data_IF_853844217690
#
_entry.id   IF_853844217690
#
_cell.length_a   1.000
_cell.length_b   1.000
_cell.length_c   1.000
_cell.angle_alpha   90.00
_cell.angle_beta   90.00
_cell.angle_gamma   90.00
#
_symmetry.space_group_name_H-M   'P 1'
#
loop_
_entity.id
_entity.type
_entity.pdbx_description
1 polymer ?
#
# COMPACT_ATOMS: atom_id res chain seq x y z
N UNK A 1 -15.12 -36.17 7.89
CA UNK A 1 -13.10 -35.90 7.65
C UNK A 1 -13.39 -34.58 6.82
N UNK A 2 -13.14 -33.13 7.53
CA UNK A 2 -12.41 -32.09 6.53
C UNK A 2 -10.99 -31.80 6.64
N UNK A 3 -10.78 -32.05 5.45
CA UNK A 3 -9.02 -31.73 4.77
C UNK A 3 -8.61 -30.55 5.46
N UNK A 4 -7.47 -30.34 6.22
CA UNK A 4 -6.83 -29.00 6.49
C UNK A 4 -6.26 -28.57 5.49
N UNK A 5 -6.47 -27.31 4.53
CA UNK A 5 -5.83 -26.63 3.99
C UNK A 5 -4.63 -25.57 4.50
N UNK A 6 -3.26 -26.26 4.62
CA UNK A 6 -2.38 -25.85 5.22
C UNK A 6 -1.95 -24.72 4.36
N UNK A 7 -3.02 -23.60 4.30
CA UNK A 7 -2.03 -21.85 3.92
C UNK A 7 -0.69 -21.27 4.23
N UNK A 8 -0.26 -21.71 2.99
CA UNK A 8 1.63 -21.88 3.39
C UNK A 8 1.63 -20.09 3.21
N UNK A 9 1.57 -19.22 4.41
CA UNK A 9 1.69 -17.86 4.18
C UNK A 9 3.08 -17.58 4.21
N UNK A 10 3.68 -17.09 3.08
CA UNK A 10 5.02 -16.61 2.75
C UNK A 10 5.52 -15.80 3.48
N UNK A 11 6.40 -16.02 4.61
CA UNK A 11 6.99 -15.06 5.41
C UNK A 11 8.24 -14.52 4.46
N UNK A 12 8.14 -13.21 4.24
CA UNK A 12 9.02 -12.52 3.34
C UNK A 12 10.52 -12.24 4.53
N UNK A 13 11.34 -13.52 4.73
CA UNK A 13 12.33 -12.90 5.87
C UNK A 13 13.70 -11.89 4.96
N UNK A 14 13.96 -11.08 5.32
CA UNK A 14 15.14 -9.94 4.72
C UNK A 14 16.19 -10.17 5.54
N UNK A 15 16.31 -11.18 4.78
CA UNK A 15 18.47 -11.43 5.29
C UNK A 15 19.28 -10.54 5.21
N UNK A 16 19.63 -9.90 6.44
CA UNK A 16 20.79 -8.82 6.53
C UNK A 16 22.14 -9.53 7.34
N UNK A 17 22.72 -9.76 6.32
CA UNK A 17 24.08 -9.96 7.02
C UNK A 17 25.83 -9.39 6.36
N UNK A 18 25.19 -8.31 7.41
CA UNK A 18 27.17 -7.96 7.60
C UNK A 18 27.57 -7.85 9.19
N UNK A 19 28.20 -8.86 8.84
CA UNK A 19 29.45 -8.79 10.28
C UNK A 19 30.81 -8.82 9.53
N UNK A 20 31.37 -7.14 10.12
CA UNK A 20 32.92 -7.25 10.21
C UNK A 20 33.44 -6.19 11.25
N UNK A 21 33.85 -6.79 12.18
CA UNK A 21 34.45 -6.00 13.25
C UNK A 21 36.10 -7.37 13.63
N UNK A 22 37.02 -7.23 12.91
CA UNK A 22 38.74 -7.51 13.76
C UNK A 22 39.75 -7.27 13.09
N UNK A 23 40.66 -6.21 13.33
CA UNK A 23 41.78 -5.34 13.54
C UNK A 23 43.01 -6.07 13.43
N UNK A 24 44.26 -5.97 13.05
CA UNK A 24 45.38 -6.33 12.71
C UNK A 24 45.92 -5.76 11.36
N UNK A 25 46.79 -4.63 11.15
CA UNK A 25 48.19 -4.51 12.28
C UNK A 25 49.64 -4.56 11.43
N UNK A 26 50.01 -3.95 9.97
CA UNK A 26 51.15 -3.29 10.35
C UNK A 26 52.58 -4.41 9.67
N UNK A 27 53.30 -3.50 8.49
CA UNK A 27 54.43 -4.38 8.29
C UNK A 27 54.19 -4.75 6.83
N UNK A 28 55.63 -4.57 6.39
CA UNK A 28 56.91 -3.46 5.97
C UNK A 28 57.36 -3.17 4.37
N UNK A 29 58.63 -2.28 4.28
CA UNK A 29 58.45 -1.31 3.46
C UNK A 29 59.85 -1.92 2.58
N UNK A 30 59.30 -1.80 0.81
CA UNK A 30 60.08 -1.91 -0.48
C UNK A 30 60.07 -1.16 -0.90
N UNK A 31 60.60 0.13 -1.57
CA UNK A 31 60.90 0.51 -2.87
C UNK A 31 61.27 -0.30 -4.37
N UNK A 32 60.62 0.29 -5.31
CA UNK A 32 61.80 0.22 -6.83
C UNK A 32 60.82 1.41 -8.00
N UNK A 33 61.72 1.96 -8.56
CA UNK A 33 61.19 3.73 -8.92
C UNK A 33 61.52 3.33 -10.70
N UNK A 34 60.88 4.55 -10.90
CA UNK A 34 61.29 4.81 -12.66
C UNK A 34 59.81 4.04 -13.63
N UNK A 35 59.63 4.46 -14.65
CA UNK A 35 59.31 6.27 -14.91
C UNK A 35 58.45 6.24 -15.83
N UNK A 36 57.51 7.52 -15.73
CA UNK A 36 56.69 7.99 -17.58
C UNK A 36 57.61 8.44 -18.40
N UNK A 37 57.37 8.64 -19.37
CA UNK A 37 56.06 9.98 -19.76
C UNK A 37 55.38 9.96 -21.10
N UNK A 38 54.97 10.78 -20.93
CA UNK A 38 54.13 11.66 -22.14
C UNK A 38 53.13 11.49 -23.48
N UNK A 39 52.01 11.91 -23.63
CA UNK A 39 51.40 11.78 -24.90
C UNK A 39 52.29 12.32 -26.03
N UNK A 40 51.46 12.56 -27.28
CA UNK A 40 50.75 13.65 -27.97
C UNK A 40 50.74 12.70 -29.53
N UNK A 41 49.50 13.36 -30.06
CA UNK A 41 49.60 13.21 -31.83
C UNK A 41 50.01 12.71 -32.78
N UNK A 42 49.35 12.46 -33.70
CA UNK A 42 48.18 13.33 -34.71
C UNK A 42 47.62 12.32 -35.72
N UNK A 43 46.37 13.51 -36.24
CA UNK A 43 45.38 12.91 -37.38
C UNK A 43 45.48 12.65 -38.81
N UNK A 44 44.82 12.38 -39.46
CA UNK A 44 44.88 12.29 -41.13
C UNK A 44 43.65 12.53 -41.16
N UNK A 45 42.92 13.40 -42.29
CA UNK A 45 41.42 13.43 -42.72
C UNK A 45 41.48 13.00 -43.66
N UNK A 46 39.87 12.23 -44.83
CA UNK A 46 39.93 12.30 -45.51
C UNK A 46 37.71 11.79 -46.36
N UNK A 47 37.57 12.64 -47.51
CA UNK A 47 36.91 13.42 -48.07
C UNK A 47 36.23 12.95 -49.69
N UNK A 48 34.81 13.19 -50.16
CA UNK A 48 34.18 13.96 -49.81
C UNK A 48 32.55 13.59 -50.58
N UNK A 49 31.67 13.95 -50.00
CA UNK A 49 30.31 14.09 -50.53
C UNK A 49 29.72 12.91 -51.20
N UNK A 50 28.14 13.11 -51.46
CA UNK A 50 26.96 12.68 -51.18
C UNK A 50 26.11 11.94 -51.99
N UNK A 51 24.84 11.48 -51.31
CA UNK A 51 23.57 11.44 -51.64
C UNK A 51 22.49 11.16 -51.11
N UNK A 52 20.99 11.32 -51.11
CA UNK A 52 20.03 11.22 -50.36
C UNK A 52 18.98 10.49 -51.57
N UNK A 53 17.63 10.28 -51.12
CA UNK A 53 16.89 10.24 -49.76
C UNK A 53 16.12 8.53 -50.01
N UNK A 54 15.14 8.41 -49.22
CA UNK A 54 13.87 8.02 -49.19
C UNK A 54 13.52 6.93 -47.60
N UNK A 55 12.82 7.33 -46.80
CA UNK A 55 11.86 6.75 -47.01
C UNK A 55 11.17 5.39 -46.25
N UNK A 56 10.69 5.40 -45.21
CA UNK A 56 9.97 4.04 -44.21
C UNK A 56 10.25 4.47 -43.07
N UNK A 57 8.89 5.33 -42.50
CA UNK A 57 7.71 5.00 -42.39
C UNK A 57 7.05 3.98 -40.89
N UNK A 58 6.39 4.36 -39.54
CA UNK A 58 6.00 4.10 -38.93
C UNK A 58 4.98 5.16 -37.85
N UNK A 59 4.69 6.32 -38.91
CA UNK A 59 3.83 7.28 -38.24
C UNK A 59 2.64 7.16 -37.37
N UNK A 60 2.27 6.28 -36.19
CA UNK A 60 1.30 6.69 -35.74
C UNK A 60 0.75 7.51 -34.87
N UNK A 61 -0.55 8.04 -35.48
CA UNK A 61 -1.37 8.84 -34.64
C UNK A 61 -2.50 8.59 -34.26
N UNK A 62 -3.19 9.57 -33.10
CA UNK A 62 -4.41 9.31 -33.09
C UNK A 62 -4.87 8.49 -31.73
N UNK A 63 -5.79 8.87 -30.93
CA UNK A 63 -6.25 7.91 -30.25
C UNK A 63 -5.65 8.57 -28.50
N UNK A 64 -6.08 9.19 -27.30
CA UNK A 64 -7.29 9.70 -27.30
C UNK A 64 -6.66 11.20 -26.33
N UNK A 65 -7.54 11.79 -26.39
CA UNK A 65 -7.65 13.12 -25.35
C UNK A 65 -8.73 12.80 -24.24
N UNK A 66 -8.29 12.72 -23.05
CA UNK A 66 -9.42 12.03 -21.72
C UNK A 66 -10.47 13.33 -21.64
N UNK A 67 -11.24 13.38 -22.41
CA UNK A 67 -12.77 14.11 -22.12
C UNK A 67 -13.33 13.77 -20.76
N UNK A 68 -12.78 15.04 -19.81
CA UNK A 68 -13.33 14.89 -18.98
C UNK A 68 -14.82 15.47 -18.18
N UNK A 69 -15.55 14.76 -19.21
CA UNK A 69 -16.82 14.80 -19.28
C UNK A 69 -18.24 13.98 -19.74
N UNK A 70 -17.69 12.90 -19.49
CA UNK A 70 -19.16 12.13 -19.30
C UNK A 70 -19.03 11.40 -18.28
N UNK A 71 -20.36 11.33 -17.76
CA UNK A 71 -20.57 10.96 -16.43
C UNK A 71 -21.07 9.58 -16.73
N UNK A 72 -20.21 8.62 -17.34
CA UNK A 72 -20.27 7.24 -16.69
C UNK A 72 -20.47 6.47 -15.15
N UNK A 73 -21.84 6.40 -14.96
CA UNK A 73 -22.24 5.64 -13.83
C UNK A 73 -21.47 4.36 -13.88
N UNK A 74 -20.60 4.34 -13.00
CA UNK A 74 -20.27 2.61 -12.31
C UNK A 74 -18.80 2.37 -12.88
N UNK A 75 -17.73 3.15 -12.40
CA UNK A 75 -16.49 2.59 -11.75
C UNK A 75 -16.38 3.42 -10.69
N UNK A 76 -15.84 2.67 -9.46
CA UNK A 76 -15.47 3.58 -8.05
C UNK A 76 -14.31 4.67 -8.13
N UNK A 77 -14.85 5.54 -7.46
CA UNK A 77 -14.07 6.56 -7.77
C UNK A 77 -12.63 6.13 -6.68
N UNK A 78 -11.94 6.17 -7.57
CA UNK A 78 -9.58 5.91 -7.78
C UNK A 78 -9.75 6.27 -5.71
N UNK A 79 -10.40 6.82 -5.04
CA UNK A 79 -10.15 7.26 -3.64
C UNK A 79 -10.28 6.13 -2.71
N UNK A 80 -10.76 4.57 -3.25
CA UNK A 80 -10.78 3.93 -2.55
C UNK A 80 -10.41 2.81 -3.33
N UNK A 81 -8.98 2.08 -2.57
CA UNK A 81 -8.39 1.15 -2.89
C UNK A 81 -9.41 -0.29 -3.56
N UNK A 82 -9.45 -0.93 -4.26
CA UNK A 82 -10.42 -2.23 -4.41
C UNK A 82 -9.26 -3.42 -3.70
N UNK A 83 -9.97 -4.36 -2.86
CA UNK A 83 -9.52 -5.60 -2.18
C UNK A 83 -10.14 -6.95 -2.70
N UNK A 84 -9.18 -7.52 -3.31
CA UNK A 84 -9.77 -8.79 -3.89
C UNK A 84 -9.38 -10.17 -3.10
N UNK A 85 -10.15 -11.07 -2.66
CA UNK A 85 -10.02 -12.36 -1.90
C UNK A 85 -9.74 -13.44 -2.58
N UNK A 86 -10.05 -14.56 -1.70
CA UNK A 86 -10.50 -15.80 -2.82
C UNK A 86 -11.69 -16.18 -2.62
N UNK A 87 -12.47 -14.84 -1.53
CA UNK A 87 -14.19 -15.17 -1.62
C UNK A 87 -14.70 -13.93 -2.35
N UNK A 88 -14.97 -14.20 -3.82
CA UNK A 88 -15.78 -13.47 -4.61
C UNK A 88 -16.98 -12.82 -3.68
N UNK A 89 -17.66 -13.78 -3.13
CA UNK A 89 -18.87 -13.39 -2.42
C UNK A 89 -18.82 -11.94 -1.15
N UNK A 90 -17.60 -12.17 -0.83
CA UNK A 90 -17.09 -11.81 0.22
C UNK A 90 -16.19 -10.53 -0.38
N UNK A 91 -16.08 -9.98 -1.32
CA UNK A 91 -15.27 -8.71 -1.91
C UNK A 91 -16.12 -8.17 -2.48
N UNK A 92 -17.38 -8.66 -2.86
CA UNK A 92 -18.52 -7.83 -3.52
C UNK A 92 -19.05 -7.10 -2.10
N UNK A 93 -19.67 -7.99 -0.96
CA UNK A 93 -20.04 -7.52 0.22
C UNK A 93 -19.39 -6.20 0.81
N UNK A 94 -17.70 -6.82 0.78
CA UNK A 94 -16.68 -5.83 1.23
C UNK A 94 -16.58 -4.29 0.00
N UNK A 95 -16.95 -4.76 -1.17
CA UNK A 95 -17.14 -3.47 -1.45
C UNK A 95 -17.99 -2.32 -1.51
N UNK A 96 -19.90 -3.28 -1.36
CA UNK A 96 -20.68 -2.60 -0.73
C UNK A 96 -20.65 -2.05 0.57
N UNK A 97 -19.73 -1.88 1.61
CA UNK A 97 -19.56 -1.70 2.55
C UNK A 97 -19.70 0.04 3.05
N UNK A 98 -20.45 0.34 3.70
CA UNK A 98 -21.03 1.65 4.80
C UNK A 98 -19.75 2.51 4.79
N UNK A 99 -18.76 2.12 5.46
CA UNK A 99 -17.67 2.69 5.60
C UNK A 99 -17.11 3.75 4.55
N UNK A 100 -16.77 2.69 3.41
CA UNK A 100 -16.05 3.51 2.13
C UNK A 100 -17.44 4.56 1.24
N UNK A 101 -18.67 3.69 1.52
CA UNK A 101 -19.57 4.85 1.01
C UNK A 101 -19.80 6.29 1.14
N UNK A 102 -19.36 6.27 3.11
CA UNK A 102 -19.37 7.52 3.81
C UNK A 102 -18.67 7.99 3.37
N UNK A 103 -16.75 7.48 3.38
CA UNK A 103 -16.21 8.20 2.69
C UNK A 103 -16.24 8.72 1.83
N UNK A 104 -16.58 7.87 0.76
CA UNK A 104 -16.37 8.73 -0.98
C UNK A 104 -17.54 9.71 -0.95
N UNK A 105 -18.90 9.65 -0.50
CA UNK A 105 -19.92 10.68 -0.19
C UNK A 105 -18.56 11.68 0.16
N UNK A 106 -18.22 11.78 1.15
CA UNK A 106 -17.97 13.20 2.20
C UNK A 106 -16.71 13.55 1.31
N UNK A 107 -15.82 13.19 1.01
CA UNK A 107 -14.37 13.31 0.20
C UNK A 107 -15.31 14.19 -1.22
N UNK A 108 -15.95 14.06 -1.70
CA UNK A 108 -16.80 14.92 -2.88
C UNK A 108 -16.52 16.57 -2.41
N UNK A 109 -16.72 17.07 -1.08
CA UNK A 109 -16.82 18.32 -0.49
C UNK A 109 -15.32 18.61 0.14
N UNK A 110 -14.05 17.81 0.33
CA UNK A 110 -13.29 17.99 1.10
C UNK A 110 -12.48 19.09 -0.19
N UNK A 111 -11.50 20.08 0.65
CA UNK A 111 -10.91 21.34 -0.19
C UNK A 111 -9.87 21.64 0.29
N UNK A 112 -9.51 21.54 1.15
CA UNK A 112 -8.62 21.32 1.94
C UNK A 112 -7.09 20.26 2.65
N UNK A 113 -6.39 20.48 2.75
CA UNK A 113 -5.71 19.57 3.03
C UNK A 113 -5.61 19.13 4.36
N UNK A 114 -5.89 20.06 5.43
CA UNK A 114 -6.43 19.27 6.89
C UNK A 114 -7.76 18.72 6.55
N UNK A 115 -9.04 18.97 6.36
CA UNK A 115 -10.02 18.22 5.97
C UNK A 115 -10.04 17.07 5.31
N UNK A 116 -9.09 16.57 4.49
CA UNK A 116 -8.95 15.65 3.60
C UNK A 116 -7.97 14.64 4.69
N UNK A 117 -7.32 14.80 5.76
CA UNK A 117 -5.95 14.37 6.63
C UNK A 117 -7.37 13.92 7.82
N UNK A 118 -8.25 14.74 8.17
CA UNK A 118 -9.22 14.61 9.08
C UNK A 118 -10.27 13.70 8.71
N UNK A 119 -10.69 13.97 7.58
CA UNK A 119 -11.53 12.40 7.38
C UNK A 119 -10.80 11.23 7.19
N UNK A 120 -9.67 11.00 6.33
CA UNK A 120 -8.60 9.91 6.83
C UNK A 120 -8.24 9.27 8.16
N UNK A 121 -8.07 10.08 8.66
CA UNK A 121 -8.02 9.60 10.36
C UNK A 121 -9.31 9.33 10.73
N UNK A 122 -10.43 10.07 10.67
CA UNK A 122 -11.63 9.38 11.57
C UNK A 122 -12.30 8.40 10.89
N UNK A 123 -11.81 7.87 9.36
CA UNK A 123 -12.55 6.47 8.56
C UNK A 123 -11.24 5.52 8.95
N UNK A 124 -9.93 6.04 9.27
CA UNK A 124 -9.44 4.77 9.92
C UNK A 124 -9.77 4.23 11.47
N UNK A 125 -10.26 5.20 12.11
CA UNK A 125 -10.95 4.88 13.44
C UNK A 125 -11.94 3.99 12.86
N UNK A 126 -12.73 4.09 12.31
CA UNK A 126 -13.69 3.38 12.44
C UNK A 126 -13.15 2.30 11.38
N UNK A 127 -12.32 2.05 10.78
CA UNK A 127 -11.74 0.83 10.36
C UNK A 127 -10.91 -0.25 11.64
N UNK A 128 -10.37 0.67 12.43
CA UNK A 128 -9.83 0.04 14.09
C UNK A 128 -10.97 -0.35 14.55
N UNK A 129 -12.43 0.19 14.87
CA UNK A 129 -13.17 -0.09 15.23
C UNK A 129 -13.89 -1.48 14.64
N UNK A 130 -14.02 -1.63 13.07
CA UNK A 130 -14.61 -2.64 12.89
C UNK A 130 -13.53 -3.90 13.26
N UNK A 131 -11.68 -3.78 13.12
CA UNK A 131 -11.47 -4.91 13.28
C UNK A 131 -11.86 -5.36 14.39
N UNK A 132 -12.16 -4.32 15.93
CA UNK A 132 -12.16 -5.08 17.27
C UNK A 132 -13.70 -5.36 17.02
N UNK A 133 -14.87 -5.43 16.64
CA UNK A 133 -15.78 -5.93 16.76
C UNK A 133 -15.47 -7.06 16.06
N UNK A 134 -15.59 -6.76 14.55
CA UNK A 134 -14.92 -8.40 13.90
C UNK A 134 -13.74 -9.41 14.84
N UNK A 135 -13.21 -9.48 15.51
CA UNK A 135 -12.19 -10.19 15.91
C UNK A 135 -12.72 -10.84 17.06
N UNK A 136 -13.79 -10.16 18.16
CA UNK A 136 -15.00 -10.09 18.82
C UNK A 136 -15.84 -11.32 18.60
N UNK A 137 -16.92 -11.47 17.49
CA UNK A 137 -17.62 -11.69 16.47
C UNK A 137 -16.86 -13.28 16.80
N UNK A 138 -15.54 -12.82 15.69
CA UNK A 138 -14.76 -14.09 14.62
C UNK A 138 -14.44 -15.01 15.87
N UNK A 139 -13.41 -14.69 17.05
CA UNK A 139 -13.66 -15.45 18.10
C UNK A 139 -14.63 -16.42 18.99
N UNK A 140 -15.98 -15.20 18.72
CA UNK A 140 -16.82 -16.29 19.69
C UNK A 140 -17.43 -17.53 18.73
N UNK A 141 -17.15 -17.16 17.44
CA UNK A 141 -17.50 -18.97 16.45
C UNK A 141 -16.82 -19.35 16.28
N UNK A 142 -15.11 -18.74 16.20
CA UNK A 142 -14.31 -19.77 15.39
C UNK A 142 -13.99 -20.41 16.36
N UNK A 143 -14.44 -21.89 17.06
CA UNK A 143 -13.91 -22.25 18.38
C UNK A 143 -12.65 -23.18 18.12
N UNK A 144 -12.85 -23.48 17.64
CA UNK A 144 -11.52 -24.74 16.96
C UNK A 144 -10.82 -23.91 16.24
N UNK A 145 -10.47 -23.06 15.83
CA UNK A 145 -9.41 -22.17 15.53
C UNK A 145 -9.16 -20.79 16.19
N UNK A 146 -9.90 -20.88 17.43
CA UNK A 146 -9.52 -19.30 17.96
C UNK A 146 -8.03 -19.09 18.41
N UNK A 147 -7.72 -20.15 19.33
CA UNK A 147 -5.95 -19.61 19.42
C UNK A 147 -4.87 -19.25 18.40
N UNK A 148 -5.53 -19.61 17.16
CA UNK A 148 -4.31 -18.87 15.90
C UNK A 148 -5.43 -17.87 15.74
N UNK A 149 -6.66 -17.23 15.70
CA UNK A 149 -7.09 -15.95 15.52
C UNK A 149 -6.36 -15.24 16.17
N UNK A 150 -6.30 -15.38 17.57
CA UNK A 150 -6.22 -14.71 18.74
C UNK A 150 -4.47 -14.39 18.67
N UNK A 151 -3.95 -15.28 17.80
CA UNK A 151 -2.29 -15.19 18.13
C UNK A 151 -1.98 -14.37 16.46
N UNK A 152 -2.78 -14.40 15.37
CA UNK A 152 -2.51 -13.60 14.62
C UNK A 152 -3.12 -11.81 14.75
N UNK A 153 -3.74 -11.99 15.73
CA UNK A 153 -4.04 -10.81 16.14
C UNK A 153 -2.97 -9.69 16.75
N UNK A 154 -2.51 -10.71 17.96
CA UNK A 154 -1.85 -9.91 18.83
C UNK A 154 -0.06 -10.15 17.80
N UNK A 155 0.44 -10.95 17.04
CA UNK A 155 1.35 -10.74 15.80
C UNK A 155 1.59 -9.25 15.17
N UNK A 156 0.30 -9.05 14.54
CA UNK A 156 -0.54 -7.87 13.94
C UNK A 156 -0.61 -6.66 15.02
N UNK A 157 -1.01 -6.41 16.04
CA UNK A 157 -0.91 -5.25 16.76
C UNK A 157 0.69 -5.29 17.42
N UNK A 158 1.80 -6.12 17.45
CA UNK A 158 2.78 -6.00 18.18
C UNK A 158 3.43 -5.05 16.62
N UNK A 159 2.86 -5.84 15.78
CA UNK A 159 3.82 -4.92 14.56
C UNK A 159 3.36 -3.41 14.44
N UNK A 160 2.33 -2.72 14.85
CA UNK A 160 1.27 -1.62 14.14
C UNK A 160 1.52 -0.70 14.32
N UNK A 161 2.15 -0.41 15.61
CA UNK A 161 3.32 0.99 15.57
C UNK A 161 4.04 1.37 14.74
N UNK A 162 4.97 -0.04 14.52
CA UNK A 162 6.56 0.28 13.42
C UNK A 162 5.90 0.29 11.96
N UNK A 163 5.14 -0.53 11.50
CA UNK A 163 4.56 -0.07 9.93
C UNK A 163 3.95 1.18 9.73
N UNK A 164 3.12 1.87 10.59
CA UNK A 164 2.39 2.67 10.80
C UNK A 164 3.27 4.21 10.26
N UNK A 165 4.39 3.55 11.17
CA UNK A 165 5.80 4.62 11.45
C UNK A 165 6.02 4.60 9.87
N UNK A 166 6.41 3.66 9.71
CA UNK A 166 7.33 2.89 8.33
C UNK A 166 6.32 3.78 7.33
N UNK A 167 5.09 3.94 7.13
CA UNK A 167 4.16 4.28 5.76
C UNK A 167 4.10 5.63 6.24
N UNK A 168 4.54 6.33 7.14
CA UNK A 168 4.55 7.93 7.55
C UNK A 168 5.79 8.54 7.29
N UNK A 169 7.10 7.42 7.37
CA UNK A 169 8.09 7.73 6.59
C UNK A 169 8.38 7.59 5.34
N UNK A 170 7.42 6.79 4.61
CA UNK A 170 7.73 6.78 3.15
C UNK A 170 6.46 7.71 2.37
N UNK A 171 5.59 8.01 2.92
CA UNK A 171 5.05 9.82 2.46
C UNK A 171 6.35 10.92 1.84
N UNK A 172 5.66 11.10 1.11
CA UNK A 172 6.15 12.72 0.92
C UNK A 172 6.60 14.05 2.42
N UNK A 173 7.16 14.95 1.29
CA UNK A 173 7.04 16.03 2.08
C UNK A 173 5.97 17.34 2.08
N UNK A 174 5.55 18.08 2.63
CA UNK A 174 4.50 19.52 2.74
C UNK A 174 3.35 18.49 2.82
N UNK A 175 2.09 18.92 2.45
CA UNK A 175 0.70 19.17 2.24
C UNK A 175 0.55 17.88 1.45
N UNK A 176 0.95 17.20 0.56
CA UNK A 176 0.30 15.61 -0.26
C UNK A 176 1.08 14.92 0.59
N UNK A 177 2.05 14.87 0.86
CA UNK A 177 2.83 14.18 2.08
C UNK A 177 1.81 13.73 3.42
N UNK A 178 1.37 14.86 3.94
CA UNK A 178 0.34 14.59 4.90
C UNK A 178 -0.99 13.97 4.59
N UNK A 179 -1.56 14.05 3.07
CA UNK A 179 -2.75 13.51 2.71
C UNK A 179 -2.32 12.08 2.58
N UNK A 180 -0.74 11.82 1.87
CA UNK A 180 -0.46 10.27 1.38
C UNK A 180 -0.16 9.25 2.87
N UNK A 181 0.10 10.15 4.35
CA UNK A 181 0.54 9.54 5.15
C UNK A 181 -0.71 9.22 5.45
N UNK A 182 -2.02 10.45 5.99
CA UNK A 182 -3.27 9.72 6.45
C UNK A 182 -3.77 8.60 5.78
N UNK A 183 -3.67 8.74 4.38
CA UNK A 183 -4.57 8.03 3.44
C UNK A 183 -4.21 6.34 3.78
N UNK A 184 -2.71 6.29 3.42
CA UNK A 184 -2.21 4.78 3.94
C UNK A 184 -1.88 4.36 5.30
N UNK A 185 -2.64 5.00 5.92
CA UNK A 185 -2.82 4.78 7.62
C UNK A 185 -4.51 4.28 7.63
N UNK A 186 -5.21 5.04 7.24
CA UNK A 186 -6.70 4.40 6.68
C UNK A 186 -6.52 2.93 5.46
N UNK A 187 -5.97 2.85 5.09
CA UNK A 187 -5.77 1.90 4.13
C UNK A 187 -4.81 0.80 4.66
N UNK A 188 -4.27 1.15 5.75
CA UNK A 188 -3.46 0.04 6.78
C UNK A 188 -4.50 -0.54 7.67
N UNK A 189 -5.41 0.48 8.32
CA UNK A 189 -6.61 -0.33 8.87
C UNK A 189 -7.96 -1.07 8.20
N UNK A 190 -8.08 -0.40 7.38
CA UNK A 190 -9.02 -0.72 6.35
C UNK A 190 -8.72 -2.29 5.57
N UNK A 191 -7.61 -3.05 5.38
CA UNK A 191 -6.82 -3.68 4.78
C UNK A 191 -6.71 -4.88 6.39
N UNK A 192 -6.42 -4.90 7.41
CA UNK A 192 -6.75 -5.60 8.75
C UNK A 192 -8.21 -5.61 8.71
N UNK A 193 -9.13 -4.91 8.79
CA UNK A 193 -10.64 -4.94 8.73
C UNK A 193 -11.28 -6.31 7.32
N UNK A 194 -10.74 -5.50 6.02
CA UNK A 194 -10.85 -6.55 5.59
C UNK A 194 -10.34 -8.21 5.76
N UNK A 195 -9.31 -8.74 6.20
CA UNK A 195 -9.06 -9.81 6.31
C UNK A 195 -9.84 -10.05 7.83
N UNK A 196 -9.86 -9.83 8.81
CA UNK A 196 -10.70 -10.23 9.94
C UNK A 196 -11.83 -10.62 9.65
N UNK A 197 -12.93 -9.37 8.40
CA UNK A 197 -14.07 -9.71 8.24
C UNK A 197 -14.29 -10.65 7.37
N UNK A 198 -13.30 -11.25 6.19
CA UNK A 198 -13.06 -12.40 5.35
C UNK A 198 -13.29 -13.44 6.10
N UNK A 199 -12.20 -13.91 7.38
CA UNK A 199 -12.38 -14.67 8.20
C UNK A 199 -13.73 -14.91 8.59
N UNK A 200 -14.21 -13.96 9.06
CA UNK A 200 -15.84 -13.80 10.24
C UNK A 200 -17.17 -14.11 9.01
N UNK A 201 -16.66 -13.81 7.80
CA UNK A 201 -17.60 -14.22 6.62
C UNK A 201 -17.90 -16.31 6.38
N UNK A 202 -16.49 -16.39 7.12
CA UNK A 202 -16.81 -17.68 6.89
C UNK A 202 -17.64 -18.81 7.98
N UNK A 203 -17.47 -17.86 8.74
CA UNK A 203 -18.58 -18.28 10.04
C UNK A 203 -20.23 -17.72 9.97
N UNK A 204 -20.33 -16.49 9.47
CA UNK A 204 -21.34 -15.62 9.60
C UNK A 204 -21.52 -15.12 8.48
N UNK A 205 -21.82 -15.13 7.43
CA UNK A 205 -22.04 -14.66 6.00
C UNK A 205 -23.02 -13.48 6.01
N UNK A 206 -24.33 -13.51 6.83
CA UNK A 206 -25.19 -12.60 7.09
C UNK A 206 -24.21 -11.13 8.49
N UNK A 207 -23.18 -11.43 8.50
CA UNK A 207 -22.61 -10.35 9.31
C UNK A 207 -23.10 -8.90 9.09
N UNK A 208 -22.83 -8.06 10.48
CA UNK A 208 -23.21 -6.89 9.99
C UNK A 208 -22.29 -6.19 10.18
N UNK A 209 -21.61 -5.02 9.95
CA UNK A 209 -20.51 -3.59 10.11
C UNK A 209 -21.06 -2.87 11.25
N UNK A 210 -20.40 -3.17 12.11
CA UNK A 210 -20.10 -2.30 13.82
C UNK A 210 -20.64 -0.35 12.98
N UNK A 211 -20.42 -0.16 12.50
CA UNK A 211 -20.30 1.33 11.81
C UNK A 211 -22.24 1.33 11.16
N UNK A 212 -22.96 2.38 11.73
CA UNK A 212 -23.99 3.14 11.53
C UNK A 212 -23.86 4.07 11.10
N UNK A 213 -24.49 4.78 9.33
CA UNK A 213 -24.40 6.28 9.59
C UNK A 213 -25.31 7.17 9.90
N UNK A 214 -26.25 6.29 10.36
CA UNK A 214 -27.34 6.91 11.36
C UNK A 214 -26.69 7.47 12.66
N UNK A 215 -25.58 6.85 13.08
CA UNK A 215 -25.00 7.21 14.46
C UNK A 215 -24.24 8.42 14.23
N UNK A 216 -24.53 9.49 14.25
CA UNK A 216 -23.81 10.65 14.81
C UNK A 216 -22.83 10.84 15.71
N UNK A 217 -22.77 9.69 16.64
CA UNK A 217 -21.41 9.79 17.79
C UNK A 217 -20.24 10.02 17.19
N UNK A 218 -20.25 8.92 16.14
CA UNK A 218 -18.76 8.44 15.61
C UNK A 218 -18.18 9.61 14.84
N UNK A 219 -18.87 11.03 14.53
CA UNK A 219 -18.04 12.20 13.97
C UNK A 219 -17.53 13.34 14.72
N UNK A 220 -17.78 13.07 15.78
CA UNK A 220 -17.56 13.83 17.15
C UNK A 220 -16.91 14.16 17.76
N UNK A 221 -15.48 12.94 17.77
CA UNK A 221 -14.22 12.82 18.71
C UNK A 221 -12.95 13.56 18.35
N UNK A 222 -13.17 14.05 17.64
CA UNK A 222 -11.79 15.23 17.10
C UNK A 222 -12.50 16.57 17.27
N UNK A 223 -12.46 17.60 18.70
CA UNK A 223 -12.96 19.19 18.68
C UNK A 223 -12.00 19.19 20.26
#
# INVERSE_FOLDING_TARGET
MRQLAISLLAVLTAASCLLFAACGQRGETASAVSAAPSAVSAVSSGEIDPTAPTEEDAGLTAGDGEDLNNPEEGEGSGLVIPIETDSPEFDAKFKDNPIDAAYVAESADLVSTMEIVEACERYAALWEKEIEVGMEKLLSLATDDREQYQKEQEDWETGRDANLKALAEQAGEGSLGQIEAAGSRMDFFRARANAVLRELYSYDPDFTYAYNSDDSSAVSAAG
#
